data_IF_694670968702
#
_entry.id   IF_694670968702
#
_cell.length_a   1.000
_cell.length_b   1.000
_cell.length_c   1.000
_cell.angle_alpha   90.00
_cell.angle_beta   90.00
_cell.angle_gamma   90.00
#
_symmetry.space_group_name_H-M   'P 1'
#
loop_
_entity.id
_entity.type
_entity.pdbx_description
1 polymer ?
#
# COMPACT_ATOMS: atom_id res chain seq x y z
N UNK A 1 -27.45 -11.18 30.62
CA UNK A 1 -26.78 -11.89 29.60
C UNK A 1 -25.87 -10.63 29.61
N UNK A 2 -24.73 -11.08 29.75
CA UNK A 2 -23.64 -9.67 29.95
C UNK A 2 -23.30 -10.59 28.22
N UNK A 3 -23.14 -9.67 27.18
CA UNK A 3 -21.73 -10.16 25.59
C UNK A 3 -20.99 -9.55 26.04
N UNK A 4 -19.97 -9.92 26.08
CA UNK A 4 -18.54 -10.04 26.02
C UNK A 4 -18.19 -8.38 25.02
N UNK A 5 -17.36 -7.74 25.69
CA UNK A 5 -17.53 -6.43 24.90
C UNK A 5 -16.24 -6.81 23.95
N UNK A 6 -16.39 -6.53 22.70
CA UNK A 6 -15.57 -6.75 21.49
C UNK A 6 -14.06 -6.01 21.45
N UNK A 7 -13.19 -6.77 21.52
CA UNK A 7 -11.60 -5.97 21.62
C UNK A 7 -11.39 -5.60 20.59
N UNK A 8 -11.29 -3.95 20.47
CA UNK A 8 -11.12 -3.52 19.48
C UNK A 8 -10.25 -3.92 18.18
N UNK A 9 -10.54 -3.86 17.09
CA UNK A 9 -9.85 -4.26 15.86
C UNK A 9 -8.18 -3.53 15.77
N UNK A 10 -7.81 -2.35 16.13
CA UNK A 10 -6.65 -2.06 16.34
C UNK A 10 -5.90 -2.47 17.39
N UNK A 11 -6.15 -3.51 18.16
CA UNK A 11 -5.27 -4.40 19.16
C UNK A 11 -4.71 -5.25 18.38
N UNK A 12 -5.55 -5.92 17.65
CA UNK A 12 -5.39 -7.34 16.63
C UNK A 12 -4.21 -6.71 15.81
N UNK A 13 -4.57 -5.67 14.98
CA UNK A 13 -3.44 -4.73 14.07
C UNK A 13 -1.94 -4.85 14.17
N UNK A 14 -2.19 -3.63 16.07
CA UNK A 14 -0.98 -3.90 16.58
C UNK A 14 0.12 -5.15 16.63
N UNK A 15 -0.60 -5.99 17.32
CA UNK A 15 0.12 -7.11 17.34
C UNK A 15 0.59 -8.06 16.28
N UNK A 16 -0.37 -8.11 15.01
CA UNK A 16 -0.16 -8.39 13.41
C UNK A 16 1.04 -7.84 13.31
N UNK A 17 1.13 -6.36 13.05
CA UNK A 17 2.29 -5.50 13.08
C UNK A 17 3.35 -6.19 13.58
N UNK A 18 3.41 -5.99 14.96
CA UNK A 18 4.81 -6.74 15.92
C UNK A 18 5.08 -8.10 15.33
N UNK A 19 4.43 -8.89 15.08
CA UNK A 19 4.68 -10.49 15.04
C UNK A 19 5.49 -10.19 13.26
N UNK A 20 5.10 -8.77 12.59
CA UNK A 20 5.50 -9.02 10.87
C UNK A 20 6.83 -8.52 11.26
N UNK A 21 7.24 -8.13 11.97
CA UNK A 21 8.12 -6.70 12.47
C UNK A 21 9.33 -7.63 13.14
N UNK A 22 9.15 -8.80 13.81
CA UNK A 22 9.72 -10.04 14.68
C UNK A 22 9.98 -10.77 13.20
N UNK A 23 9.51 -11.31 12.71
CA UNK A 23 9.68 -12.14 11.71
C UNK A 23 10.28 -11.68 10.66
N UNK A 24 10.53 -10.65 10.68
CA UNK A 24 11.66 -9.58 9.66
C UNK A 24 12.97 -9.33 10.50
N UNK A 25 13.02 -9.18 11.49
CA UNK A 25 13.73 -9.51 12.47
C UNK A 25 14.86 -10.80 12.22
N UNK A 26 13.95 -11.93 12.24
CA UNK A 26 14.14 -13.08 13.03
C UNK A 26 15.12 -13.64 10.91
N UNK A 27 14.52 -12.80 9.85
CA UNK A 27 14.58 -13.54 8.46
C UNK A 27 16.19 -12.81 8.51
N UNK A 28 16.43 -11.82 9.39
CA UNK A 28 17.67 -11.02 8.77
C UNK A 28 19.11 -11.21 9.90
N UNK A 29 18.22 -12.35 11.03
CA UNK A 29 19.86 -12.99 11.47
C UNK A 29 19.96 -14.40 10.77
N UNK A 30 19.16 -14.86 10.61
CA UNK A 30 19.61 -15.77 9.45
C UNK A 30 20.10 -16.34 8.22
N UNK A 31 20.06 -14.73 8.04
CA UNK A 31 21.27 -14.82 6.78
C UNK A 31 22.84 -14.68 6.49
N UNK A 32 23.16 -14.74 8.19
CA UNK A 32 24.72 -15.07 8.49
C UNK A 32 25.34 -16.61 8.35
N UNK A 33 24.94 -17.79 7.67
CA UNK A 33 25.44 -18.99 7.69
C UNK A 33 25.77 -19.18 5.83
N UNK A 34 26.72 -18.85 5.40
CA UNK A 34 27.00 -19.67 4.41
C UNK A 34 26.65 -19.67 3.21
N UNK A 35 27.28 -19.15 2.14
CA UNK A 35 27.59 -19.73 1.28
C UNK A 35 28.08 -18.57 -0.26
N UNK A 36 29.34 -18.74 -0.27
CA UNK A 36 30.02 -17.82 -1.41
C UNK A 36 29.48 -18.20 -2.45
N UNK A 37 29.00 -17.26 -3.44
CA UNK A 37 28.31 -17.26 -5.09
C UNK A 37 28.82 -16.55 -5.50
N UNK A 38 29.90 -16.11 -6.50
CA UNK A 38 29.89 -14.99 -7.40
C UNK A 38 29.16 -14.13 -7.83
N UNK A 39 29.51 -13.18 -8.13
CA UNK A 39 28.47 -12.14 -8.87
C UNK A 39 28.03 -12.07 -10.58
N UNK A 40 27.02 -13.06 -10.55
CA UNK A 40 25.87 -13.70 -11.42
C UNK A 40 24.73 -12.84 -11.40
N UNK A 41 24.20 -12.29 -12.58
CA UNK A 41 23.50 -11.62 -12.99
C UNK A 41 22.38 -11.32 -12.23
N UNK A 42 22.11 -10.60 -10.94
CA UNK A 42 20.67 -10.09 -10.19
C UNK A 42 19.49 -10.10 -11.16
N UNK A 43 19.34 -11.34 -11.44
CA UNK A 43 18.22 -11.93 -11.82
C UNK A 43 16.69 -11.25 -11.09
N UNK A 44 16.41 -10.20 -11.16
CA UNK A 44 15.15 -9.30 -10.73
C UNK A 44 13.93 -10.94 -10.85
N UNK A 45 13.15 -10.69 -9.70
CA UNK A 45 12.53 -11.74 -9.87
C UNK A 45 11.21 -11.11 -10.40
N UNK A 46 10.70 -10.48 -10.62
CA UNK A 46 9.79 -9.12 -11.41
C UNK A 46 10.07 -9.43 -12.83
N UNK A 47 9.43 -9.71 -13.67
CA UNK A 47 9.67 -9.63 -14.86
C UNK A 47 9.78 -8.66 -15.86
N UNK A 48 11.17 -8.08 -17.09
CA UNK A 48 11.21 -7.09 -17.49
C UNK A 48 9.91 -6.60 -18.17
N UNK A 49 9.22 -7.24 -18.33
CA UNK A 49 8.07 -6.29 -19.46
C UNK A 49 7.14 -5.46 -18.33
N UNK A 50 7.03 -5.98 -17.09
CA UNK A 50 6.78 -5.25 -15.88
C UNK A 50 7.26 -3.93 -15.42
N UNK A 51 8.75 -4.20 -15.49
CA UNK A 51 9.30 -3.09 -15.27
C UNK A 51 9.57 -1.83 -16.39
N UNK A 52 9.43 -2.37 -17.47
CA UNK A 52 9.17 -1.44 -19.15
C UNK A 52 7.91 -0.96 -19.03
N UNK A 53 7.19 -1.40 -18.45
CA UNK A 53 5.73 -0.92 -18.53
C UNK A 53 5.80 0.32 -16.96
N UNK A 54 6.16 0.00 -15.93
CA UNK A 54 6.34 1.31 -15.33
C UNK A 54 7.17 2.49 -15.46
N UNK A 55 8.35 1.66 -15.73
CA UNK A 55 8.98 3.26 -16.97
C UNK A 55 8.73 4.14 -17.77
N UNK A 56 7.64 3.69 -18.74
CA UNK A 56 6.95 3.85 -19.83
C UNK A 56 5.16 4.23 -19.14
N UNK A 57 4.85 4.02 -17.99
CA UNK A 57 3.61 4.38 -17.26
C UNK A 57 4.94 6.24 -15.99
N UNK A 58 5.58 6.20 -15.85
CA UNK A 58 5.77 7.40 -15.53
C UNK A 58 6.01 8.29 -16.52
N UNK A 59 6.15 7.98 -18.38
CA UNK A 59 7.05 9.10 -18.71
C UNK A 59 5.77 9.42 -19.40
N UNK A 60 4.88 8.56 -19.60
CA UNK A 60 3.06 8.91 -19.73
C UNK A 60 2.43 9.91 -18.89
N UNK A 61 2.98 9.41 -17.38
CA UNK A 61 2.12 10.48 -16.77
C UNK A 61 3.45 12.14 -16.55
N UNK A 62 4.22 11.84 -16.88
CA UNK A 62 5.08 13.38 -16.94
C UNK A 62 4.52 13.79 -18.28
N UNK A 63 4.40 13.31 -19.32
CA UNK A 63 4.13 14.35 -20.40
C UNK A 63 2.58 14.49 -20.91
N UNK A 64 1.91 14.16 -20.53
CA UNK A 64 0.33 14.65 -20.03
C UNK A 64 0.43 15.88 -19.13
N UNK A 65 0.08 17.36 -19.53
CA UNK A 65 0.04 18.14 -18.99
C UNK A 65 -1.66 18.00 -18.08
N UNK A 66 -2.44 17.47 -18.56
CA UNK A 66 -3.79 17.78 -18.22
C UNK A 66 -3.70 16.61 -17.06
N UNK A 67 -2.86 15.53 -16.59
CA UNK A 67 -2.62 14.98 -15.22
C UNK A 67 -1.92 15.48 -14.43
N UNK A 68 -3.30 15.22 -13.33
CA UNK A 68 -3.00 15.88 -11.67
C UNK A 68 -2.92 15.18 -10.54
N UNK A 69 -2.67 13.68 -11.04
CA UNK A 69 -2.88 12.61 -10.02
C UNK A 69 -1.70 12.75 -8.97
N UNK A 70 -2.25 12.31 -8.06
CA UNK A 70 -1.36 12.16 -6.74
C UNK A 70 -0.19 11.21 -7.21
N UNK A 71 -0.67 10.20 -7.91
CA UNK A 71 0.40 9.20 -8.45
C UNK A 71 1.36 10.34 -9.03
N UNK A 72 1.30 10.63 -9.99
CA UNK A 72 2.18 11.64 -10.73
C UNK A 72 3.09 12.30 -9.87
N UNK A 73 2.55 12.76 -9.21
CA UNK A 73 2.97 13.88 -8.31
C UNK A 73 4.31 13.21 -6.96
N UNK A 74 3.54 11.66 -6.70
CA UNK A 74 4.61 10.72 -5.86
C UNK A 74 5.53 10.00 -6.31
N UNK A 75 4.88 10.06 -7.46
CA UNK A 75 5.87 8.67 -8.51
C UNK A 75 7.20 9.60 -8.85
N UNK A 76 8.40 9.68 -8.20
CA UNK A 76 9.76 10.50 -8.91
C UNK A 76 10.56 8.86 -9.72
N UNK A 77 11.85 9.41 -10.26
CA UNK A 77 12.30 8.41 -10.37
C UNK A 77 13.71 7.66 -10.02
N UNK A 78 13.22 8.41 -8.59
CA UNK A 78 13.81 7.45 -7.48
C UNK A 78 13.22 6.12 -6.88
N UNK A 79 11.92 6.88 -6.64
CA UNK A 79 11.05 5.79 -5.91
C UNK A 79 10.45 4.80 -6.97
N UNK A 80 10.70 5.36 -8.58
CA UNK A 80 10.26 4.22 -9.36
C UNK A 80 11.41 2.72 -9.43
N UNK A 81 12.54 3.67 -9.50
CA UNK A 81 14.01 3.05 -9.39
C UNK A 81 13.82 2.01 -8.01
N UNK A 82 13.24 2.34 -6.72
CA UNK A 82 13.81 1.47 -5.35
C UNK A 82 12.58 0.56 -5.90
N UNK A 83 11.06 0.65 -6.52
CA UNK A 83 10.01 0.14 -6.26
C UNK A 83 9.51 -0.66 -7.15
N UNK A 84 10.02 -1.05 -8.83
CA UNK A 84 10.06 -1.72 -9.72
C UNK A 84 10.55 -3.04 -9.69
N UNK A 85 11.07 -3.33 -9.06
CA UNK A 85 12.09 -4.52 -8.38
C UNK A 85 11.19 -5.43 -7.54
N UNK A 86 10.39 -4.91 -6.60
CA UNK A 86 9.72 -5.07 -5.25
C UNK A 86 8.30 -5.47 -6.23
N UNK A 87 7.96 -7.11 -4.99
CA UNK A 87 6.50 -7.57 -5.59
C UNK A 87 6.09 -7.80 -3.94
N UNK A 88 4.88 -8.25 -3.90
CA UNK A 88 4.28 -8.37 -2.58
C UNK A 88 4.64 -10.22 -2.58
N UNK A 89 4.68 -10.56 -1.48
CA UNK A 89 4.84 -12.13 -0.93
C UNK A 89 3.90 -13.58 -1.03
N UNK A 90 2.77 -12.40 -0.96
CA UNK A 90 0.98 -13.13 -0.20
C UNK A 90 0.37 -13.25 -1.99
N UNK A 91 0.84 -12.34 -2.98
CA UNK A 91 -0.11 -13.14 -4.44
C UNK A 91 1.15 -12.07 -5.54
N UNK A 92 2.73 -12.20 -5.51
CA UNK A 92 3.16 -11.35 -6.16
C UNK A 92 2.68 -10.22 -6.58
N UNK A 93 2.15 -9.36 -5.94
CA UNK A 93 1.50 -8.18 -6.51
C UNK A 93 2.92 -7.43 -7.20
N UNK A 94 3.30 -6.41 -8.24
CA UNK A 94 3.86 -5.77 -8.13
C UNK A 94 3.66 -4.12 -8.41
N UNK A 95 4.87 -3.08 -8.73
CA UNK A 95 4.28 -2.02 -9.05
C UNK A 95 3.73 -1.46 -9.93
N UNK A 96 3.31 -2.20 -10.98
CA UNK A 96 2.57 -2.30 -12.21
C UNK A 96 1.09 -2.31 -11.78
N UNK A 97 0.50 -2.96 -10.93
CA UNK A 97 -0.95 -3.85 -9.94
C UNK A 97 -1.26 -2.39 -9.12
N UNK A 98 0.03 -1.52 -9.01
CA UNK A 98 -0.49 -0.44 -7.94
C UNK A 98 -0.75 0.73 -8.66
N UNK A 99 0.14 1.03 -9.55
CA UNK A 99 0.00 2.11 -10.38
C UNK A 99 -0.76 2.13 -11.84
N UNK A 100 -1.36 0.91 -12.80
CA UNK A 100 -1.78 0.52 -13.55
C UNK A 100 -2.85 1.21 -13.83
N UNK A 101 -3.84 1.94 -13.41
CA UNK A 101 -5.75 2.39 -12.57
C UNK A 101 -4.76 4.02 -13.26
N UNK A 102 -4.10 4.72 -12.76
CA UNK A 102 -3.44 5.81 -12.77
C UNK A 102 -3.12 5.92 -14.31
N UNK A 103 -2.33 5.08 -14.43
CA UNK A 103 -1.74 4.98 -16.05
C UNK A 103 -2.36 4.95 -16.86
N UNK A 104 -4.06 3.98 -16.83
CA UNK A 104 -4.39 3.91 -18.07
C UNK A 104 -5.50 4.93 -17.78
N UNK A 105 -5.91 5.35 -16.79
CA UNK A 105 -7.26 6.57 -16.76
C UNK A 105 -6.17 8.14 -16.19
N UNK A 106 -5.69 9.07 -16.64
CA UNK A 106 -4.52 10.14 -16.58
C UNK A 106 -5.83 11.29 -16.35
N UNK A 107 -6.84 11.39 -16.09
CA UNK A 107 -7.68 11.92 -15.40
C UNK A 107 -8.46 11.35 -13.79
N UNK A 108 -7.75 10.89 -13.20
CA UNK A 108 -8.30 10.02 -12.20
C UNK A 108 -7.15 10.99 -11.06
N UNK A 109 -7.55 11.53 -10.07
CA UNK A 109 -7.35 12.13 -8.66
C UNK A 109 -6.55 11.89 -8.04
N UNK A 110 -6.50 10.29 -7.65
CA UNK A 110 -5.36 9.43 -7.10
C UNK A 110 -4.62 8.97 -7.88
N UNK A 111 -4.81 8.12 -8.52
CA UNK A 111 -4.19 6.88 -9.34
C UNK A 111 -3.37 5.88 -9.13
N UNK A 112 -4.05 5.50 -7.85
CA UNK A 112 -2.83 3.88 -7.10
C UNK A 112 -4.13 3.10 -6.58
N UNK A 113 -4.00 1.95 -6.69
CA UNK A 113 -4.73 0.66 -5.69
C UNK A 113 -3.54 0.20 -5.17
N UNK A 114 -3.95 -0.92 -3.91
CA UNK A 114 -3.92 -1.60 -3.34
C UNK A 114 -4.20 -2.99 -3.84
N UNK A 115 -3.50 -3.94 -4.15
CA UNK A 115 -3.58 -4.94 -5.01
C UNK A 115 -3.91 -6.04 -3.55
N UNK A 116 -3.25 -6.12 -2.95
CA UNK A 116 -3.77 -6.49 -1.35
C UNK A 116 -2.98 -5.71 -0.27
N UNK A 117 -2.65 -6.49 0.90
CA UNK A 117 -2.74 -5.99 2.36
C UNK A 117 -1.14 -5.38 2.44
N UNK A 118 -0.66 -6.41 2.12
CA UNK A 118 0.71 -6.13 1.96
C UNK A 118 1.35 -5.05 0.91
N UNK A 119 0.50 -4.68 -0.17
CA UNK A 119 0.86 -3.67 -0.56
C UNK A 119 1.23 -2.20 -0.01
N UNK A 120 0.60 -2.29 0.90
CA UNK A 120 0.94 -0.88 1.89
C UNK A 120 2.08 -1.04 2.76
N UNK A 121 2.63 -2.11 2.47
CA UNK A 121 4.31 -2.07 3.46
C UNK A 121 5.31 -2.21 2.52
N UNK A 122 5.30 -2.63 1.35
CA UNK A 122 6.10 -3.30 0.13
C UNK A 122 6.19 -1.78 -0.53
N UNK A 123 5.23 -1.54 -0.50
CA UNK A 123 5.27 -0.08 -1.80
C UNK A 123 5.05 1.04 -1.00
N UNK A 124 5.07 1.10 0.42
CA UNK A 124 4.95 2.33 1.26
C UNK A 124 5.43 3.40 1.11
N UNK A 125 7.01 3.51 0.20
CA UNK A 125 7.41 4.50 -0.03
C UNK A 125 6.45 5.62 -1.43
N UNK A 126 5.66 5.49 -1.96
CA UNK A 126 4.20 5.46 -2.53
C UNK A 126 3.41 5.91 -1.80
N UNK A 127 2.69 4.60 -1.16
CA UNK A 127 1.59 5.10 -0.32
C UNK A 127 1.18 5.84 0.87
N UNK A 128 2.80 6.05 1.46
CA UNK A 128 2.63 6.84 2.82
C UNK A 128 2.11 8.75 2.48
N UNK A 129 3.26 8.90 1.51
CA UNK A 129 3.10 10.51 0.98
C UNK A 129 1.88 11.01 -0.06
N UNK A 130 1.57 9.37 -0.69
CA UNK A 130 0.09 9.77 -1.15
C UNK A 130 -1.13 10.04 0.13
N UNK A 131 -0.83 9.23 0.94
CA UNK A 131 -2.13 8.54 2.13
C UNK A 131 -1.86 10.18 2.97
N UNK A 132 -1.40 10.62 3.07
CA UNK A 132 -0.49 11.44 3.99
C UNK A 132 -1.19 12.93 3.16
N UNK A 133 -1.24 13.31 2.06
CA UNK A 133 -1.65 14.13 1.15
C UNK A 133 -3.01 14.14 0.80
N UNK A 134 -3.76 12.76 0.89
CA UNK A 134 -5.17 13.02 0.33
C UNK A 134 -6.13 13.04 1.85
N UNK A 135 -5.74 12.59 2.46
CA UNK A 135 -5.91 12.61 4.16
C UNK A 135 -5.64 14.41 4.95
N UNK A 136 -5.16 15.49 4.18
CA UNK A 136 -5.36 16.44 4.64
C UNK A 136 -4.03 16.67 5.58
N UNK A 137 -2.80 15.27 5.95
CA UNK A 137 -1.65 15.26 7.03
C UNK A 137 -1.58 14.25 7.98
N UNK A 138 -2.35 12.90 7.21
CA UNK A 138 -2.41 11.68 8.08
C UNK A 138 -0.85 11.43 8.18
N UNK A 139 0.15 11.63 8.65
CA UNK A 139 1.06 10.49 8.74
C UNK A 139 1.35 9.35 9.00
N UNK A 140 2.24 8.30 8.11
CA UNK A 140 1.93 6.63 8.21
C UNK A 140 2.18 6.87 10.29
N UNK A 141 2.48 6.76 11.24
CA UNK A 141 3.08 6.96 12.24
C UNK A 141 1.62 7.51 13.34
N UNK A 142 0.80 8.45 12.17
CA UNK A 142 -0.53 8.47 13.32
C UNK A 142 -1.26 7.36 13.46
N UNK A 143 -1.98 7.10 14.46
CA UNK A 143 -3.00 6.48 15.18
C UNK A 143 -4.49 6.78 14.45
N UNK A 144 -5.25 5.94 13.83
CA UNK A 144 -6.31 6.37 13.40
C UNK A 144 -7.46 6.73 14.26
N UNK A 145 -7.81 7.74 14.33
CA UNK A 145 -8.88 8.26 15.53
C UNK A 145 -10.11 7.43 15.46
N UNK A 146 -10.69 6.80 16.77
CA UNK A 146 -11.46 6.44 17.55
C UNK A 146 -12.82 6.13 16.52
N UNK A 147 -13.24 5.28 15.90
CA UNK A 147 -14.97 5.40 15.31
C UNK A 147 -15.93 6.29 16.33
N UNK A 148 -16.29 7.07 15.67
CA UNK A 148 -17.09 7.79 16.58
C UNK A 148 -18.47 7.45 15.11
N UNK A 149 -19.42 6.39 15.12
CA UNK A 149 -20.56 6.53 14.44
C UNK A 149 -21.80 7.46 14.93
N UNK A 150 -21.50 7.98 16.21
CA UNK A 150 -22.42 9.12 16.28
C UNK A 150 -23.60 8.29 17.40
N UNK A 151 -24.41 9.13 17.68
CA UNK A 151 -25.82 8.06 18.63
C UNK A 151 -26.73 7.82 17.98
N UNK A 152 -26.91 6.18 17.86
CA UNK A 152 -27.67 5.32 16.97
C UNK A 152 -28.99 6.13 17.29
N UNK A 153 -29.60 6.56 18.32
CA UNK A 153 -30.92 6.92 18.66
C UNK A 153 -31.49 8.00 17.84
N UNK A 154 -30.29 9.00 16.59
CA UNK A 154 -30.49 9.64 16.01
C UNK A 154 -30.88 9.62 14.73
N UNK A 155 -30.36 8.05 14.29
CA UNK A 155 -31.44 7.32 12.93
C UNK A 155 -32.55 7.29 13.17
N UNK A 156 -33.50 7.05 14.45
CA UNK A 156 -34.62 6.89 14.48
C UNK A 156 -35.52 5.23 14.73
N UNK A 157 -36.31 5.31 14.13
CA UNK A 157 -36.99 3.34 13.67
C UNK A 157 -36.97 3.88 11.65
N UNK A 158 -35.35 3.17 11.05
CA UNK A 158 -35.61 3.37 9.77
C UNK A 158 -36.29 2.40 9.25
N UNK A 159 -37.61 1.29 10.02
CA UNK A 159 -38.39 0.27 9.72
C UNK A 159 -39.41 0.22 10.40
N UNK A 160 -40.09 1.06 10.38
CA UNK A 160 -41.17 0.80 11.54
C UNK A 160 -42.45 0.13 11.39
N UNK A 161 -42.13 -0.62 10.49
CA UNK A 161 -43.16 -1.66 9.99
C UNK A 161 -42.37 -3.03 9.84
N UNK A 162 -41.14 -3.01 9.89
CA UNK A 162 -40.48 -4.26 9.69
C UNK A 162 -40.87 -5.38 8.39
N UNK A 163 -40.96 -4.64 7.06
CA UNK A 163 -40.87 -4.66 6.01
C UNK A 163 -39.98 -4.88 5.02
#
# INVERSE_FOLDING_TARGET
MVFPNPQPVAAARLEFEKLLRMGFILSKQNKNANTEQEPGDSATDVPKEVIEYCENGLKKLQEDNKCHSLLKKHLSEDVLNELKTKKTSSFNSTLKDVIQSGVENLDSGIGVYAPDAEAYTVFALLFDPIIEEYHGGFSADQEHPPNDLGDPSVFGDLDPENK
#
